data_IF_612286906463
#
_entry.id   IF_612286906463
#
_cell.length_a   1.000
_cell.length_b   1.000
_cell.length_c   1.000
_cell.angle_alpha   90.00
_cell.angle_beta   90.00
_cell.angle_gamma   90.00
#
_symmetry.space_group_name_H-M   'P 1'
#
loop_
_entity.id
_entity.type
_entity.pdbx_description
1 polymer ?
#
# COMPACT_ATOMS: atom_id res chain seq x y z
N UNK A 1 50.02 40.00 5.99
CA UNK A 1 49.46 40.90 6.75
C UNK A 1 48.10 40.49 6.46
N UNK A 2 47.74 39.79 8.08
CA UNK A 2 47.63 39.27 9.15
C UNK A 2 46.92 38.25 9.84
N UNK A 3 47.13 36.79 9.41
CA UNK A 3 46.91 35.96 10.87
C UNK A 3 45.86 35.94 11.85
N UNK A 4 45.20 35.09 11.85
CA UNK A 4 44.57 34.37 12.95
C UNK A 4 44.70 32.91 12.90
N UNK A 5 44.97 32.64 13.52
CA UNK A 5 44.99 30.39 13.75
C UNK A 5 44.73 30.47 14.81
N UNK A 6 44.34 29.07 14.81
CA UNK A 6 44.22 28.19 16.28
C UNK A 6 42.96 28.88 17.67
N UNK A 7 42.31 27.62 17.46
CA UNK A 7 41.68 27.10 18.93
C UNK A 7 40.56 26.28 18.30
N UNK A 8 40.97 24.92 18.06
CA UNK A 8 40.43 23.49 17.56
C UNK A 8 40.60 22.35 17.93
N UNK A 9 41.03 22.15 18.88
CA UNK A 9 42.02 20.96 18.54
C UNK A 9 42.00 19.81 20.20
N UNK A 10 41.33 20.58 20.96
CA UNK A 10 41.25 20.06 22.53
C UNK A 10 39.40 19.26 22.99
N UNK A 11 38.88 19.13 22.14
CA UNK A 11 38.02 18.57 22.30
C UNK A 11 37.41 16.96 22.30
N UNK A 12 38.49 16.48 22.13
CA UNK A 12 38.31 14.78 21.40
C UNK A 12 39.21 14.17 22.38
N UNK A 13 39.27 13.98 23.57
CA UNK A 13 40.01 13.13 24.46
C UNK A 13 39.34 12.56 25.88
N UNK A 14 37.80 12.78 25.75
CA UNK A 14 36.66 12.38 27.18
C UNK A 14 36.12 11.26 26.45
N UNK A 15 35.88 10.71 25.39
CA UNK A 15 34.94 9.49 25.41
C UNK A 15 35.36 8.28 25.16
N UNK A 16 36.76 7.63 25.86
CA UNK A 16 37.04 6.40 26.14
C UNK A 16 37.21 5.74 27.20
N UNK A 17 36.32 5.93 28.25
CA UNK A 17 36.43 5.44 29.50
C UNK A 17 35.04 5.10 29.83
N UNK A 18 34.50 4.54 28.94
CA UNK A 18 32.56 4.26 29.46
C UNK A 18 32.27 2.71 28.75
N UNK A 19 33.41 1.75 29.00
CA UNK A 19 33.32 0.65 28.01
C UNK A 19 32.95 -0.37 28.77
N UNK A 20 33.19 -0.37 30.40
CA UNK A 20 33.55 -1.98 30.89
C UNK A 20 31.75 -2.10 31.78
N UNK A 21 30.87 -1.26 31.51
CA UNK A 21 29.72 -1.34 31.51
C UNK A 21 28.75 -2.64 30.88
N UNK A 22 29.53 -2.67 29.31
CA UNK A 22 28.54 -3.44 28.02
C UNK A 22 28.60 -4.90 28.71
N UNK A 23 29.19 -5.64 28.89
CA UNK A 23 29.03 -6.90 29.26
C UNK A 23 28.38 -7.56 30.61
N UNK A 24 28.62 -6.97 31.45
CA UNK A 24 27.69 -7.14 32.88
C UNK A 24 26.10 -7.07 32.65
N UNK A 25 26.13 -5.84 31.42
CA UNK A 25 24.59 -5.51 31.36
C UNK A 25 23.77 -6.79 30.26
N UNK A 26 24.47 -7.52 29.44
CA UNK A 26 24.29 -8.33 28.71
C UNK A 26 24.13 -9.62 28.96
N UNK A 27 24.37 -10.34 30.17
CA UNK A 27 24.18 -11.84 31.15
C UNK A 27 22.82 -11.56 31.10
N UNK A 28 22.42 -11.12 31.84
CA UNK A 28 20.90 -11.13 32.14
C UNK A 28 19.94 -11.56 30.85
N UNK A 29 20.14 -10.59 29.92
CA UNK A 29 19.67 -10.66 28.85
C UNK A 29 19.82 -11.99 27.86
N UNK A 30 20.78 -12.42 28.06
CA UNK A 30 20.84 -13.65 27.47
C UNK A 30 20.14 -14.84 28.36
N UNK A 31 20.21 -14.89 29.93
CA UNK A 31 19.60 -16.13 30.86
C UNK A 31 18.50 -15.46 30.26
N UNK A 32 17.97 -14.57 30.02
CA UNK A 32 16.29 -14.44 29.63
C UNK A 32 15.80 -14.97 28.60
N UNK A 33 16.68 -14.90 27.62
CA UNK A 33 16.58 -15.03 26.25
C UNK A 33 16.29 -16.72 26.50
N UNK A 34 17.57 -17.58 27.52
CA UNK A 34 17.41 -18.80 27.37
C UNK A 34 16.25 -19.47 27.72
N UNK A 35 15.71 -18.55 29.27
CA UNK A 35 14.87 -19.02 29.90
C UNK A 35 13.52 -19.05 29.23
N UNK A 36 13.35 -17.84 28.11
CA UNK A 36 11.93 -17.98 27.21
C UNK A 36 12.16 -18.54 25.76
N UNK A 37 13.02 -19.31 25.53
CA UNK A 37 13.35 -20.11 24.44
C UNK A 37 12.25 -21.03 23.90
N UNK A 38 11.06 -21.24 24.30
CA UNK A 38 10.04 -21.70 23.98
C UNK A 38 9.30 -20.96 23.20
N UNK A 39 9.23 -19.29 23.94
CA UNK A 39 8.33 -18.48 23.02
C UNK A 39 9.19 -17.94 22.04
N UNK A 40 10.34 -18.48 21.44
CA UNK A 40 10.47 -18.23 20.50
C UNK A 40 10.02 -18.72 18.98
N UNK A 41 10.19 -18.53 17.76
CA UNK A 41 9.52 -19.20 16.15
C UNK A 41 9.91 -20.51 16.39
N UNK A 42 9.92 -21.49 15.88
CA UNK A 42 10.13 -22.97 15.98
C UNK A 42 11.73 -23.08 14.85
N UNK A 43 12.24 -22.57 13.76
CA UNK A 43 13.29 -21.75 13.12
C UNK A 43 13.96 -20.91 13.52
N UNK A 44 13.27 -20.43 14.45
CA UNK A 44 15.07 -19.46 15.68
C UNK A 44 15.42 -20.67 16.44
N UNK A 45 14.74 -20.88 16.88
CA UNK A 45 15.61 -21.48 18.25
C UNK A 45 16.50 -22.56 18.03
N UNK A 46 16.72 -23.49 17.04
CA UNK A 46 18.36 -24.10 16.72
C UNK A 46 19.33 -23.11 16.69
N UNK A 47 18.93 -21.44 15.99
CA UNK A 47 20.25 -20.96 15.87
C UNK A 47 20.41 -20.44 16.71
N UNK A 48 19.49 -19.97 17.75
CA UNK A 48 19.90 -19.19 19.12
C UNK A 48 20.31 -20.41 19.94
N UNK A 49 20.12 -21.25 19.48
CA UNK A 49 21.26 -22.68 20.77
C UNK A 49 22.52 -21.88 20.56
N UNK A 50 22.84 -22.69 19.32
CA UNK A 50 23.87 -22.72 18.34
C UNK A 50 24.75 -21.39 18.68
N UNK A 51 24.08 -20.32 18.77
CA UNK A 51 25.07 -18.96 18.88
C UNK A 51 24.86 -18.75 20.37
N UNK A 52 24.68 -19.10 21.37
CA UNK A 52 24.63 -19.18 22.80
C UNK A 52 25.61 -19.90 23.47
N UNK A 53 25.68 -21.24 22.41
CA UNK A 53 26.80 -21.79 22.76
C UNK A 53 28.30 -21.60 22.26
N UNK A 54 28.03 -20.86 21.08
CA UNK A 54 29.11 -20.34 20.33
C UNK A 54 29.51 -19.08 21.49
N UNK A 55 29.07 -18.35 22.23
CA UNK A 55 29.03 -17.24 23.00
C UNK A 55 29.70 -17.88 24.25
N UNK A 56 29.13 -18.93 24.76
CA UNK A 56 29.64 -19.59 26.32
C UNK A 56 31.10 -20.25 26.26
N UNK A 57 31.58 -20.59 24.63
CA UNK A 57 32.46 -21.19 24.69
C UNK A 57 34.05 -20.06 24.35
N UNK A 58 33.74 -19.40 23.58
CA UNK A 58 34.76 -19.17 22.95
C UNK A 58 35.30 -17.80 23.19
N UNK A 59 34.63 -16.78 23.59
CA UNK A 59 35.79 -15.04 23.20
C UNK A 59 34.79 -14.23 24.26
N UNK A 60 35.34 -13.94 25.98
CA UNK A 60 34.64 -13.24 26.53
C UNK A 60 34.93 -11.71 26.54
N UNK A 61 35.93 -11.45 25.27
CA UNK A 61 36.73 -10.09 25.39
C UNK A 61 36.80 -9.05 24.48
N UNK A 62 35.80 -9.58 23.58
CA UNK A 62 34.93 -8.17 22.59
C UNK A 62 33.43 -7.72 22.80
N UNK A 63 33.72 -6.27 23.03
CA UNK A 63 33.10 -4.71 23.05
C UNK A 63 31.30 -5.17 22.19
N UNK A 64 31.92 -5.74 21.07
CA UNK A 64 30.90 -5.49 19.86
C UNK A 64 30.61 -6.99 19.79
N UNK A 65 30.04 -7.48 20.41
CA UNK A 65 29.75 -9.08 20.22
C UNK A 65 28.31 -8.95 20.44
N UNK A 66 27.40 -8.22 21.03
CA UNK A 66 26.07 -7.76 20.73
C UNK A 66 25.95 -7.71 19.66
N UNK A 67 26.44 -6.57 18.76
CA UNK A 67 25.78 -5.68 17.43
C UNK A 67 26.17 -7.50 16.38
N UNK A 68 27.20 -8.22 16.98
CA UNK A 68 27.49 -8.89 15.84
C UNK A 68 26.66 -10.45 16.30
N UNK A 69 25.60 -10.53 17.50
CA UNK A 69 25.27 -11.49 17.66
C UNK A 69 23.56 -11.19 17.31
N UNK A 70 23.07 -9.56 16.85
CA UNK A 70 22.07 -9.12 16.50
C UNK A 70 22.52 -9.77 15.42
N UNK A 71 23.29 -8.66 14.49
CA UNK A 71 23.70 -8.79 13.28
C UNK A 71 23.62 -10.06 12.38
N UNK A 72 24.24 -11.31 13.44
CA UNK A 72 24.12 -12.83 12.87
C UNK A 72 23.25 -13.49 13.12
N UNK A 73 22.74 -13.38 14.37
CA UNK A 73 20.91 -14.01 14.29
C UNK A 73 20.11 -13.07 13.10
N UNK A 74 20.50 -12.26 12.67
CA UNK A 74 19.66 -11.73 11.85
C UNK A 74 19.98 -11.87 10.34
N UNK A 75 21.40 -11.76 10.39
CA UNK A 75 21.51 -12.43 9.07
C UNK A 75 22.09 -13.87 8.97
N UNK A 76 21.41 -14.12 7.97
CA UNK A 76 21.24 -15.38 7.25
C UNK A 76 22.64 -15.29 6.64
N UNK A 77 23.50 -16.05 6.63
CA UNK A 77 24.90 -16.20 5.52
C UNK A 77 24.13 -15.52 4.50
N UNK A 78 25.40 -14.47 3.38
CA UNK A 78 24.65 -13.86 2.48
C UNK A 78 24.49 -15.04 0.96
N UNK A 79 24.97 -16.44 0.92
CA UNK A 79 24.79 -17.46 0.43
C UNK A 79 22.99 -17.88 0.54
N UNK A 80 22.87 -17.87 1.63
CA UNK A 80 21.02 -18.70 2.09
C UNK A 80 20.15 -17.36 2.00
N UNK A 81 19.85 -16.90 0.87
CA UNK A 81 19.07 -16.21 0.60
C UNK A 81 17.66 -16.12 1.63
N UNK A 82 16.93 -17.79 1.94
CA UNK A 82 16.13 -17.78 2.58
C UNK A 82 15.83 -17.72 4.33
N UNK A 83 16.99 -17.23 4.69
CA UNK A 83 17.32 -17.30 6.01
C UNK A 83 17.37 -16.09 7.09
N UNK A 84 16.55 -15.11 6.72
CA UNK A 84 16.33 -14.19 7.88
C UNK A 84 15.04 -14.29 8.55
N UNK A 85 15.09 -14.17 9.94
CA UNK A 85 14.03 -14.47 10.74
C UNK A 85 12.68 -13.94 10.65
N UNK A 86 12.71 -12.85 10.34
CA UNK A 86 11.55 -11.59 10.00
C UNK A 86 11.09 -11.66 8.68
N UNK A 87 12.31 -12.54 7.56
CA UNK A 87 12.04 -12.69 6.24
C UNK A 87 10.80 -13.93 5.95
N UNK A 88 10.72 -14.44 7.03
CA UNK A 88 10.35 -16.29 7.18
C UNK A 88 9.27 -16.06 7.89
N UNK A 89 8.24 -15.50 8.14
CA UNK A 89 7.16 -15.10 9.17
C UNK A 89 6.22 -15.89 8.48
N UNK A 90 5.25 -16.67 8.88
CA UNK A 90 4.27 -17.84 8.53
C UNK A 90 3.40 -17.92 9.46
N UNK A 91 2.06 -17.63 8.84
CA UNK A 91 0.89 -17.38 10.00
C UNK A 91 0.11 -18.42 10.11
N UNK A 92 0.75 -19.64 9.74
CA UNK A 92 0.11 -21.07 9.94
C UNK A 92 1.13 -21.67 10.96
N UNK A 93 2.56 -20.98 11.42
CA UNK A 93 3.25 -21.75 11.86
C UNK A 93 3.81 -20.76 13.46
N UNK A 94 3.75 -19.47 13.02
CA UNK A 94 4.17 -18.28 14.00
C UNK A 94 3.03 -17.47 14.65
N UNK A 95 3.88 -17.32 15.76
CA UNK A 95 2.42 -16.34 16.69
C UNK A 95 2.89 -14.71 16.68
N UNK A 96 2.07 -14.10 16.60
CA UNK A 96 2.39 -12.68 17.20
C UNK A 96 3.11 -12.60 18.48
N UNK A 97 2.68 -13.26 19.39
CA UNK A 97 3.32 -13.26 20.43
C UNK A 97 4.84 -13.74 20.70
N UNK A 98 5.34 -14.57 19.81
CA UNK A 98 6.36 -15.05 19.43
C UNK A 98 6.91 -13.91 18.14
N UNK A 99 6.90 -13.45 17.39
CA UNK A 99 7.15 -12.11 16.90
C UNK A 99 7.66 -10.96 17.71
N UNK A 100 6.29 -10.95 19.13
CA UNK A 100 6.76 -9.87 19.54
C UNK A 100 7.92 -9.88 20.34
N UNK A 101 8.26 -11.26 20.98
CA UNK A 101 9.02 -11.86 21.80
C UNK A 101 10.39 -11.58 21.23
N UNK A 102 10.29 -11.36 20.05
CA UNK A 102 11.94 -11.61 19.39
C UNK A 102 11.66 -9.87 19.15
N UNK A 103 10.99 -8.88 18.39
CA UNK A 103 11.21 -8.05 18.67
C UNK A 103 11.43 -7.21 19.90
N UNK A 104 10.93 -7.64 21.01
CA UNK A 104 11.66 -7.49 21.96
C UNK A 104 12.78 -7.26 22.72
N UNK A 105 13.46 -9.00 22.30
CA UNK A 105 14.91 -8.91 22.37
C UNK A 105 15.75 -8.14 21.34
N UNK A 106 15.56 -8.05 20.42
CA UNK A 106 16.08 -7.46 19.27
C UNK A 106 15.20 -6.45 18.08
N UNK A 107 15.36 -5.78 18.88
CA UNK A 107 14.28 -4.57 18.26
C UNK A 107 14.61 -3.61 17.06
N UNK A 108 16.72 -3.89 16.49
CA UNK A 108 17.01 -3.40 15.66
C UNK A 108 17.01 -3.83 13.93
N UNK A 109 15.79 -5.41 14.24
CA UNK A 109 15.80 -6.34 13.47
C UNK A 109 14.86 -5.74 12.80
N UNK A 110 13.78 -4.57 12.70
CA UNK A 110 12.97 -4.21 12.00
C UNK A 110 13.22 -3.00 11.19
N UNK A 111 14.59 -2.60 11.79
CA UNK A 111 14.91 -1.47 10.43
C UNK A 111 16.01 -2.19 9.96
N UNK A 112 16.99 -3.46 10.23
CA UNK A 112 17.96 -4.10 9.53
C UNK A 112 17.22 -4.71 8.41
N UNK A 113 16.83 -3.98 7.57
CA UNK A 113 16.47 -3.92 5.86
C UNK A 113 17.84 -5.19 5.22
N UNK A 114 16.98 -6.21 3.88
CA UNK A 114 18.01 -6.50 3.44
C UNK A 114 18.72 -5.98 2.06
N UNK A 115 19.59 -5.99 1.77
CA UNK A 115 20.09 -5.95 0.27
C UNK A 115 19.14 -6.49 -0.55
N UNK A 116 18.59 -6.12 -1.56
CA UNK A 116 17.80 -7.10 -2.83
C UNK A 116 19.28 -6.74 -3.89
N UNK A 117 19.70 -8.10 -4.18
CA UNK A 117 20.63 -8.05 -5.91
C UNK A 117 21.35 -6.56 -5.93
N UNK A 118 22.18 -6.36 -6.91
CA UNK A 118 23.41 -5.17 -7.31
C UNK A 118 22.62 -4.29 -7.14
N UNK A 119 21.83 -3.54 -6.36
CA UNK A 119 21.08 -2.76 -6.67
C UNK A 119 21.05 -1.77 -5.26
N UNK A 120 21.96 -1.67 -4.75
CA UNK A 120 22.38 -1.10 -3.19
C UNK A 120 20.80 -0.94 -3.04
N UNK A 121 19.52 -1.52 -2.38
CA UNK A 121 18.24 -1.78 -2.20
C UNK A 121 18.06 -2.23 -0.80
N UNK A 122 17.59 -1.95 -0.19
CA UNK A 122 16.99 -2.15 1.62
C UNK A 122 15.53 -2.73 1.80
N UNK A 123 15.18 -3.71 1.31
CA UNK A 123 14.17 -3.96 1.72
C UNK A 123 14.15 -4.47 3.11
N UNK A 124 12.77 -3.40 4.02
CA UNK A 124 12.56 -3.95 5.80
C UNK A 124 11.41 -5.37 5.12
N UNK A 125 11.86 -5.55 6.65
CA UNK A 125 11.05 -7.15 7.33
C UNK A 125 9.75 -6.15 7.01
N UNK A 126 8.99 -5.70 6.91
CA UNK A 126 7.43 -5.41 7.14
C UNK A 126 7.23 -5.03 5.27
N UNK A 127 8.43 -4.74 4.55
CA UNK A 127 7.85 -4.84 2.98
C UNK A 127 7.98 -6.25 2.58
N UNK A 128 9.09 -7.07 3.13
CA UNK A 128 8.76 -8.23 2.74
C UNK A 128 7.53 -9.13 3.55
N UNK A 129 7.31 -9.03 4.79
CA UNK A 129 5.74 -9.34 4.92
C UNK A 129 4.46 -8.81 4.64
N UNK A 130 4.58 -7.95 3.28
CA UNK A 130 3.52 -7.07 2.83
C UNK A 130 3.13 -7.97 1.51
N UNK A 131 4.55 -8.87 1.26
CA UNK A 131 4.83 -9.46 -0.10
C UNK A 131 4.81 -10.67 0.34
N UNK A 132 4.19 -11.42 0.96
CA UNK A 132 4.16 -13.05 1.30
C UNK A 132 2.76 -12.97 1.85
N UNK A 133 1.88 -13.93 1.64
CA UNK A 133 0.66 -14.37 2.10
C UNK A 133 0.46 -14.44 3.28
N UNK A 134 1.82 -15.62 3.67
CA UNK A 134 1.90 -16.36 5.07
C UNK A 134 2.61 -15.17 6.08
N UNK A 135 2.70 -14.07 5.67
CA UNK A 135 3.28 -13.17 6.21
C UNK A 135 2.47 -11.77 6.29
N UNK A 136 1.61 -11.37 5.64
CA UNK A 136 0.79 -10.30 5.71
C UNK A 136 -0.16 -9.98 7.20
N UNK A 137 -0.75 -11.36 7.36
CA UNK A 137 -1.38 -10.90 9.22
C UNK A 137 -0.40 -10.17 9.81
N UNK A 138 1.04 -10.48 10.01
CA UNK A 138 2.32 -9.95 10.98
C UNK A 138 2.21 -7.96 10.64
N UNK A 139 1.95 -7.88 9.40
CA UNK A 139 2.23 -6.52 9.24
C UNK A 139 1.55 -5.11 9.86
N UNK A 140 0.49 -5.29 10.33
CA UNK A 140 0.17 -4.84 11.47
C UNK A 140 0.99 -4.28 12.65
N UNK A 141 1.42 -5.69 13.04
CA UNK A 141 1.54 -5.78 14.54
C UNK A 141 3.58 -5.31 14.39
N UNK A 142 3.83 -6.13 13.22
CA UNK A 142 5.64 -5.73 12.73
C UNK A 142 5.58 -3.67 12.63
N UNK A 143 4.41 -2.90 11.85
CA UNK A 143 4.45 -1.19 12.09
C UNK A 143 4.23 -0.62 13.53
N UNK A 144 3.08 -1.63 14.41
CA UNK A 144 3.32 -1.15 16.24
C UNK A 144 4.63 -1.23 17.03
N UNK A 145 5.28 -2.39 16.26
CA UNK A 145 6.49 -2.78 17.64
C UNK A 145 7.41 -1.75 16.60
N UNK A 146 7.36 -1.67 15.29
CA UNK A 146 8.39 -0.07 14.62
C UNK A 146 8.13 1.07 15.64
N UNK A 147 7.09 1.42 15.57
CA UNK A 147 6.35 2.50 16.82
C UNK A 147 7.18 2.59 18.13
N UNK A 148 6.51 1.87 18.87
CA UNK A 148 7.19 1.47 19.95
C UNK A 148 8.25 1.13 20.40
N UNK A 149 9.43 1.00 19.75
CA UNK A 149 10.52 0.78 19.83
C UNK A 149 11.29 2.05 18.93
N UNK A 150 10.75 3.35 18.78
CA UNK A 150 11.26 4.16 17.68
C UNK A 150 12.39 3.51 17.23
N UNK A 151 12.00 2.93 15.84
CA UNK A 151 12.93 2.20 14.82
C UNK A 151 12.96 3.24 13.90
N UNK A 152 12.37 3.82 13.11
CA UNK A 152 11.49 4.83 12.15
C UNK A 152 11.17 5.93 13.02
N UNK A 153 11.15 6.98 12.01
CA UNK A 153 10.48 8.56 12.18
C UNK A 153 9.55 8.42 12.02
N UNK A 154 8.78 9.57 12.79
CA UNK A 154 7.16 9.41 13.07
C UNK A 154 6.27 9.20 11.64
N UNK A 155 6.87 10.00 11.03
CA UNK A 155 5.90 9.93 9.75
C UNK A 155 6.03 8.66 8.43
N UNK A 156 7.25 7.92 8.98
CA UNK A 156 7.41 6.53 8.56
C UNK A 156 6.84 5.31 8.94
N UNK A 157 5.56 6.07 10.09
CA UNK A 157 4.60 5.31 10.87
C UNK A 157 5.09 3.68 10.79
N UNK A 158 6.31 3.14 11.96
CA UNK A 158 6.78 1.72 12.28
C UNK A 158 7.20 1.42 11.13
N UNK A 159 7.60 1.97 9.73
CA UNK A 159 7.98 0.86 8.74
C UNK A 159 7.29 1.31 7.78
N UNK A 160 5.74 1.45 8.08
CA UNK A 160 4.56 0.95 7.07
C UNK A 160 4.74 2.02 5.74
N UNK A 161 5.99 3.07 6.05
CA UNK A 161 5.60 4.19 4.68
C UNK A 161 7.37 4.46 4.10
N UNK A 162 7.72 3.43 4.54
CA UNK A 162 9.40 3.53 4.26
C UNK A 162 9.23 2.96 2.60
N UNK A 163 9.92 4.49 1.81
CA UNK A 163 10.48 3.93 0.65
C UNK A 163 11.09 2.62 0.01
N UNK A 164 11.26 2.04 -0.82
CA UNK A 164 12.28 0.92 -1.72
C UNK A 164 11.93 0.81 -2.37
N UNK A 165 12.95 0.86 -3.11
CA UNK A 165 12.84 0.21 -4.75
C UNK A 165 12.60 -1.21 -5.28
N UNK A 166 11.40 -1.25 -5.69
CA UNK A 166 10.91 -3.30 -6.33
C UNK A 166 11.52 -3.12 -7.36
N UNK A 167 11.51 -2.30 -8.67
CA UNK A 167 11.37 -2.33 -10.41
C UNK A 167 12.27 -1.82 -11.07
N UNK A 168 13.31 -2.50 -11.73
CA UNK A 168 14.53 -2.80 -12.57
C UNK A 168 13.93 -1.55 -13.48
N UNK A 169 12.62 -1.82 -14.26
CA UNK A 169 12.48 -1.34 -15.22
C UNK A 169 11.84 -0.12 -15.44
N UNK A 170 11.27 0.45 -14.41
CA UNK A 170 10.20 1.56 -14.48
C UNK A 170 10.99 2.67 -13.73
N UNK A 171 12.02 2.74 -13.01
CA UNK A 171 13.55 3.24 -12.62
C UNK A 171 13.12 4.59 -11.72
N UNK A 172 11.58 4.31 -11.05
CA UNK A 172 11.03 5.86 -10.56
C UNK A 172 9.65 6.25 -9.24
N UNK A 173 9.57 4.03 -9.15
CA UNK A 173 8.39 3.85 -8.10
C UNK A 173 9.19 3.74 -7.08
N UNK A 174 9.36 4.58 -6.16
CA UNK A 174 9.50 3.84 -4.59
C UNK A 174 8.17 3.05 -3.95
N UNK A 175 8.01 1.94 -3.93
CA UNK A 175 6.94 1.09 -2.97
C UNK A 175 7.13 1.36 -1.61
N UNK A 176 6.38 1.34 -0.90
CA UNK A 176 6.00 1.33 0.74
C UNK A 176 4.96 -0.02 0.84
N UNK A 177 5.51 -0.37 2.41
CA UNK A 177 4.81 -1.98 2.85
C UNK A 177 3.17 -1.60 2.54
N UNK A 178 3.02 -0.18 2.57
CA UNK A 178 1.35 -0.54 2.40
C UNK A 178 0.93 -0.23 1.39
N UNK A 179 1.53 -0.23 -0.24
CA UNK A 179 1.25 0.00 -1.63
C UNK A 179 1.35 -1.58 -1.78
N UNK A 180 2.72 -2.36 -1.64
CA UNK A 180 3.07 -3.67 -1.87
C UNK A 180 1.19 -4.85 -1.02
N UNK A 181 0.69 -4.31 0.51
CA UNK A 181 -0.40 -4.87 0.75
C UNK A 181 -1.97 -4.47 0.53
N UNK A 182 -2.07 -3.32 -0.33
CA UNK A 182 -2.83 -3.06 -1.64
C UNK A 182 -2.73 -3.84 -2.96
N UNK A 183 -1.37 -3.29 -3.69
CA UNK A 183 -1.10 -3.91 -4.94
C UNK A 183 -1.34 -5.30 -4.76
N UNK A 184 -0.83 -6.47 -3.24
CA UNK A 184 -0.80 -7.78 -3.95
C UNK A 184 0.14 -8.04 -4.38
N UNK A 185 0.74 -9.44 -3.75
CA UNK A 185 2.06 -9.76 -4.94
C UNK A 185 1.58 -10.55 -6.23
N UNK A 186 2.65 -10.61 -7.06
CA UNK A 186 2.43 -11.26 -8.53
C UNK A 186 1.75 -12.12 -8.39
N UNK A 187 1.08 -12.33 -10.10
CA UNK A 187 -0.64 -12.93 -10.43
C UNK A 187 -0.56 -14.15 -10.40
N UNK A 188 0.19 -14.90 -9.69
CA UNK A 188 0.51 -16.51 -8.73
C UNK A 188 -0.68 -16.58 -7.44
N UNK A 189 -1.40 -15.64 -6.65
CA UNK A 189 -1.89 -15.91 -5.66
C UNK A 189 -3.16 -16.62 -5.79
N UNK A 190 -3.86 -17.10 -4.86
CA UNK A 190 -4.94 -17.69 -4.38
C UNK A 190 -5.96 -16.91 -3.93
N UNK A 191 -7.01 -16.98 -4.18
CA UNK A 191 -7.95 -16.75 -3.36
C UNK A 191 -8.20 -15.79 -1.55
N UNK A 192 -7.26 -16.58 -1.07
CA UNK A 192 -7.35 -16.44 0.56
C UNK A 192 -6.01 -15.10 0.73
N UNK A 193 -5.52 -14.82 -0.12
CA UNK A 193 -4.32 -13.92 -0.32
C UNK A 193 -5.67 -12.48 0.19
N UNK A 194 -6.10 -12.39 -0.12
CA UNK A 194 -7.05 -11.07 -0.19
C UNK A 194 -7.60 -10.79 1.10
N UNK A 195 -8.39 -11.54 1.78
CA UNK A 195 -8.86 -11.47 2.91
C UNK A 195 -7.97 -11.09 4.24
N UNK A 196 -6.92 -11.87 3.65
CA UNK A 196 -5.59 -11.56 4.39
C UNK A 196 -5.20 -10.17 4.89
N UNK A 197 -5.26 -9.70 3.72
CA UNK A 197 -4.78 -8.12 3.13
C UNK A 197 -5.36 -7.26 3.60
N UNK A 198 -7.17 -7.51 3.34
CA UNK A 198 -8.39 -6.69 4.19
C UNK A 198 -8.01 -6.53 5.32
N UNK A 199 -8.08 -7.85 5.93
CA UNK A 199 -7.67 -7.48 7.39
C UNK A 199 -6.57 -6.82 7.91
N UNK A 200 -5.82 -6.97 7.24
CA UNK A 200 -4.37 -6.15 7.77
C UNK A 200 -4.77 -4.49 7.44
N UNK A 201 -4.85 -3.91 6.16
CA UNK A 201 -5.40 -3.06 6.14
C UNK A 201 -6.75 -2.24 7.11
N UNK A 202 -7.46 -2.83 7.63
CA UNK A 202 -8.54 -3.03 8.61
C UNK A 202 -7.48 -2.45 9.93
N UNK A 203 -7.18 -3.57 10.41
CA UNK A 203 -6.52 -3.55 11.44
C UNK A 203 -5.19 -2.12 11.95
N UNK A 204 -4.42 -1.92 10.56
CA UNK A 204 -3.70 -0.96 10.38
C UNK A 204 -4.70 0.34 10.83
N UNK A 205 -5.85 0.46 10.05
CA UNK A 205 -6.82 1.64 10.15
C UNK A 205 -7.21 1.71 11.90
N UNK A 206 -7.70 0.42 11.92
CA UNK A 206 -8.27 0.59 13.89
C UNK A 206 -7.24 1.15 14.71
N UNK A 207 -6.07 0.50 14.58
CA UNK A 207 -4.95 1.37 15.45
C UNK A 207 -4.20 2.39 14.80
N UNK A 208 -5.02 3.42 14.12
CA UNK A 208 -4.35 4.88 13.77
C UNK A 208 -3.59 5.29 12.80
N UNK A 209 -2.88 3.62 12.26
CA UNK A 209 -1.43 3.62 11.34
C UNK A 209 -1.99 3.76 10.01
N UNK A 210 -2.56 3.48 9.75
CA UNK A 210 -3.29 3.71 8.04
C UNK A 210 -4.52 4.95 8.53
N UNK A 211 -4.42 5.91 7.65
CA UNK A 211 -5.24 7.55 7.85
C UNK A 211 -5.73 8.06 6.09
N UNK A 212 -6.88 8.52 6.11
CA UNK A 212 -8.31 8.65 5.18
C UNK A 212 -6.87 9.28 4.20
N UNK A 213 -6.09 10.32 4.44
CA UNK A 213 -5.06 10.96 3.43
C UNK A 213 -4.26 10.16 2.38
N UNK A 214 -4.10 9.34 3.30
CA UNK A 214 -2.86 7.64 2.59
C UNK A 214 -3.32 7.60 1.49
N UNK A 215 -4.88 7.25 1.17
CA UNK A 215 -5.21 6.56 0.19
C UNK A 215 -5.47 7.45 -1.03
N UNK A 216 -5.34 8.65 -0.99
CA UNK A 216 -4.83 9.99 -2.04
C UNK A 216 -3.12 9.97 -2.50
N UNK A 217 -3.19 10.47 -1.13
CA UNK A 217 -1.11 10.66 -1.16
C UNK A 217 -0.31 9.60 -1.50
N UNK A 218 -0.94 8.25 -1.26
CA UNK A 218 0.02 6.77 -1.69
C UNK A 218 -0.69 6.18 -3.14
N UNK A 219 -1.75 7.20 -3.54
CA UNK A 219 -2.19 6.69 -4.54
C UNK A 219 -2.54 5.02 -4.81
N UNK A 220 -3.27 4.80 -3.48
CA UNK A 220 -3.81 3.27 -3.03
C UNK A 220 -4.52 2.86 -4.26
N UNK A 221 -5.74 3.55 -4.45
CA UNK A 221 -6.73 3.14 -5.36
C UNK A 221 -5.98 2.78 -6.70
N UNK A 222 -5.11 3.19 -7.36
CA UNK A 222 -4.36 3.18 -8.49
C UNK A 222 -3.45 1.87 -8.50
N UNK A 223 -3.09 1.40 -7.61
CA UNK A 223 -1.95 -0.02 -6.92
C UNK A 223 -3.15 -1.28 -7.29
N UNK A 224 -4.87 -0.61 -6.56
CA UNK A 224 -5.79 -1.95 -6.97
C UNK A 224 -6.53 -1.64 -8.41
N UNK A 225 -6.35 -0.81 -8.57
CA UNK A 225 -6.41 -0.86 -10.42
C UNK A 225 -5.05 -1.96 -11.18
N UNK A 226 -4.41 -1.74 -10.93
CA UNK A 226 -2.92 -2.19 -11.54
C UNK A 226 -3.08 -4.04 -11.60
N UNK A 227 -3.74 -4.40 -10.51
CA UNK A 227 -3.79 -6.16 -10.21
C UNK A 227 -5.13 -6.48 -9.90
N UNK A 228 -6.81 -6.09 -10.15
CA UNK A 228 -7.71 -6.07 -10.27
C UNK A 228 -7.93 -7.22 -11.47
N UNK A 229 -7.94 -8.58 -10.61
CA UNK A 229 -8.19 -9.73 -10.95
C UNK A 229 -9.86 -9.61 -10.36
N UNK A 230 -10.95 -10.12 -10.62
CA UNK A 230 -11.86 -10.32 -10.03
C UNK A 230 -12.31 -10.07 -8.43
N UNK A 231 -11.04 -10.35 -7.80
CA UNK A 231 -11.29 -10.50 -6.70
C UNK A 231 -10.92 -9.83 -5.92
N UNK A 232 -9.87 -8.92 -6.21
CA UNK A 232 -9.30 -7.79 -5.39
C UNK A 232 -9.86 -6.09 -5.26
N UNK A 233 -11.62 -6.40 -5.49
CA UNK A 233 -12.49 -5.17 -5.67
C UNK A 233 -13.16 -4.77 -3.92
N UNK A 234 -12.64 -6.52 -3.13
CA UNK A 234 -13.09 -5.42 -1.77
C UNK A 234 -12.29 -4.23 -0.92
N UNK A 235 -10.95 -4.45 -1.38
CA UNK A 235 -9.93 -3.15 -0.81
C UNK A 235 -10.03 -2.22 -1.44
N UNK A 236 -10.74 -2.02 -2.94
CA UNK A 236 -10.70 -0.91 -3.78
C UNK A 236 -12.16 -0.59 -3.30
N UNK A 237 -13.53 -1.40 -2.97
CA UNK A 237 -14.40 -0.37 -2.40
C UNK A 237 -14.34 0.00 -1.03
N UNK A 238 -13.88 -0.82 0.20
CA UNK A 238 -13.23 -0.26 1.27
C UNK A 238 -12.68 0.97 1.44
N UNK A 239 -11.35 1.39 0.50
CA UNK A 239 -11.17 2.37 0.81
C UNK A 239 -11.09 3.82 0.03
N UNK A 240 -12.20 3.62 -1.49
CA UNK A 240 -13.09 4.40 -1.70
C UNK A 240 -14.06 4.93 -1.04
N UNK A 241 -14.88 3.90 0.08
CA UNK A 241 -15.74 4.02 0.77
C UNK A 241 -15.29 5.17 2.32
N UNK A 242 -14.19 4.83 2.19
CA UNK A 242 -13.18 5.13 3.31
C UNK A 242 -12.67 7.00 2.84
N UNK A 243 -12.45 6.90 1.56
CA UNK A 243 -12.15 8.35 1.23
C UNK A 243 -12.65 8.49 -0.37
N UNK A 244 -13.52 8.62 -0.61
CA UNK A 244 -14.67 9.09 -1.75
C UNK A 244 -13.19 9.98 -2.56
N UNK A 245 -13.19 10.96 -2.20
CA UNK A 245 -12.08 11.92 -2.50
C UNK A 245 -10.43 11.43 -3.45
N UNK A 246 -10.29 10.53 -3.21
CA UNK A 246 -9.31 9.62 -3.79
C UNK A 246 -9.69 9.22 -5.44
N UNK A 247 -10.61 9.30 -5.56
CA UNK A 247 -11.20 9.18 -7.25
C UNK A 247 -11.11 10.52 -7.71
N UNK A 248 -10.82 11.50 -7.55
CA UNK A 248 -10.57 13.00 -7.87
C UNK A 248 -9.46 13.35 -8.03
N UNK A 249 -8.46 12.51 -7.86
CA UNK A 249 -6.82 13.16 -8.03
C UNK A 249 -5.73 11.50 -7.50
N UNK A 250 -5.15 10.92 -8.61
CA UNK A 250 -4.17 10.73 -8.15
C UNK A 250 -3.35 11.39 -8.13
N UNK A 251 -2.60 11.80 -7.16
CA UNK A 251 -0.89 12.19 -6.68
C UNK A 251 0.41 11.45 -8.14
N UNK A 252 0.53 11.97 -9.12
CA UNK A 252 1.59 11.63 -9.83
C UNK A 252 1.74 11.92 -11.29
N UNK A 253 2.50 11.32 -12.13
CA UNK A 253 2.71 11.84 -13.58
C UNK A 253 1.27 11.94 -14.54
N UNK A 254 0.32 10.97 -13.67
CA UNK A 254 -1.10 11.00 -14.46
C UNK A 254 -1.82 11.87 -13.62
N UNK A 255 -1.71 13.01 -13.93
CA UNK A 255 -3.41 14.09 -13.53
C UNK A 255 -4.52 13.90 -13.56
N UNK A 256 -4.73 12.83 -14.52
CA UNK A 256 -6.00 12.10 -14.79
C UNK A 256 -7.17 12.03 -13.36
N UNK A 257 -8.46 11.64 -13.77
CA UNK A 257 -9.27 11.42 -13.07
C UNK A 257 -9.22 9.50 -12.48
N UNK A 258 -9.44 8.73 -11.59
CA UNK A 258 -8.83 7.31 -11.70
C UNK A 258 -9.38 6.79 -12.63
N UNK A 259 -11.49 7.05 -12.65
CA UNK A 259 -11.56 6.57 -13.72
C UNK A 259 -11.23 6.28 -15.35
N UNK A 260 -9.92 7.57 -15.54
CA UNK A 260 -9.40 7.55 -17.19
C UNK A 260 -8.07 6.59 -16.95
N UNK A 261 -7.49 6.92 -15.61
CA UNK A 261 -6.09 6.08 -15.49
C UNK A 261 -6.54 4.39 -15.47
N UNK A 262 -8.07 4.09 -15.21
CA UNK A 262 -8.23 2.54 -15.12
C UNK A 262 -8.64 2.39 -16.65
N UNK A 263 -9.40 2.96 -17.43
CA UNK A 263 -9.56 2.70 -18.81
C UNK A 263 -8.63 2.87 -19.34
N UNK A 264 -7.31 4.13 -19.76
CA UNK A 264 -6.16 4.14 -20.44
C UNK A 264 -5.18 2.91 -19.79
N UNK A 265 -5.06 2.48 -18.53
CA UNK A 265 -4.34 1.12 -17.98
C UNK A 265 -4.33 0.12 -18.93
N UNK A 266 -4.56 0.16 -19.90
CA UNK A 266 -5.18 -1.63 -20.61
C UNK A 266 -4.20 -1.50 -21.18
N UNK A 267 -3.04 -2.14 -20.53
CA UNK A 267 -1.73 -2.76 -21.01
C UNK A 267 -2.08 -3.56 -21.58
N UNK A 268 -2.06 -3.94 -23.28
CA UNK A 268 -1.67 -4.68 -23.85
C UNK A 268 -1.59 -5.85 -24.09
N UNK A 269 -2.55 -6.87 -22.81
CA UNK A 269 -1.99 -7.88 -22.97
C UNK A 269 -3.08 -8.57 -21.88
N UNK A 270 -4.23 -8.56 -21.23
CA UNK A 270 -5.15 -8.55 -20.47
C UNK A 270 -6.65 -9.31 -20.98
N UNK A 271 -6.65 -10.43 -20.36
CA UNK A 271 -8.14 -10.43 -20.83
C UNK A 271 -9.22 -9.49 -20.51
N UNK A 272 -9.99 -8.69 -21.66
CA UNK A 272 -10.61 -8.26 -21.90
C UNK A 272 -11.82 -7.99 -21.23
N UNK A 273 -12.45 -8.52 -20.23
CA UNK A 273 -13.41 -9.34 -19.51
C UNK A 273 -13.25 -8.70 -17.96
N UNK A 274 -12.00 -8.86 -17.57
CA UNK A 274 -11.41 -8.29 -16.68
C UNK A 274 -11.32 -6.73 -16.00
N UNK A 275 -10.89 -6.59 -17.29
CA UNK A 275 -10.46 -4.39 -17.26
C UNK A 275 -12.18 -3.87 -17.30
N UNK A 276 -13.11 -4.85 -17.45
CA UNK A 276 -14.63 -4.21 -17.57
C UNK A 276 -14.71 -3.89 -16.32
N UNK A 277 -15.02 -4.98 -15.56
CA UNK A 277 -15.09 -5.11 -14.00
C UNK A 277 -14.73 -3.79 -12.92
N UNK A 278 -13.29 -3.33 -13.13
CA UNK A 278 -12.61 -2.63 -12.22
C UNK A 278 -13.35 -1.25 -12.94
N UNK A 279 -13.08 -1.37 -14.18
CA UNK A 279 -14.03 -0.30 -14.40
C UNK A 279 -15.65 0.21 -14.32
N UNK A 280 -16.41 -0.96 -14.14
CA UNK A 280 -17.58 -0.77 -14.16
C UNK A 280 -17.80 -0.39 -12.55
N UNK A 281 -16.95 -0.98 -11.76
CA UNK A 281 -17.25 -0.87 -10.03
C UNK A 281 -16.64 0.66 -10.12
N UNK A 282 -15.23 1.13 -10.15
CA UNK A 282 -15.53 2.39 -10.58
C UNK A 282 -15.66 3.52 -10.34
N UNK A 283 -16.43 3.16 -11.70
CA UNK A 283 -17.57 4.05 -12.25
C UNK A 283 -18.80 4.02 -11.64
N UNK A 284 -19.33 3.20 -10.63
CA UNK A 284 -20.74 2.96 -10.17
C UNK A 284 -20.25 3.32 -9.00
N UNK A 285 -19.28 3.31 -7.72
CA UNK A 285 -18.47 4.25 -6.80
C UNK A 285 -18.71 5.25 -7.43
N UNK A 286 -17.69 6.01 -8.90
CA UNK A 286 -18.14 7.50 -9.39
C UNK A 286 -19.52 8.14 -8.72
N UNK A 287 -20.68 7.39 -9.50
CA UNK A 287 -21.61 7.64 -9.28
C UNK A 287 -22.56 7.67 -7.88
N UNK A 288 -21.92 7.06 -7.15
CA UNK A 288 -22.31 7.22 -5.64
C UNK A 288 -21.92 8.17 -5.26
N UNK A 289 -20.85 8.54 -4.77
CA UNK A 289 -19.72 9.58 -4.14
C UNK A 289 -20.23 11.02 -5.04
N UNK A 290 -19.96 11.15 -6.30
CA UNK A 290 -19.80 12.26 -6.64
C UNK A 290 -21.01 11.82 -8.22
N UNK A 291 -22.02 12.13 -7.87
CA UNK A 291 -23.42 12.33 -8.62
C UNK A 291 -23.22 13.28 -9.30
N UNK A 292 -23.14 14.52 -8.93
CA UNK A 292 -23.28 15.73 -9.78
C UNK A 292 -22.54 15.82 -10.48
N UNK A 293 -21.32 15.32 -10.78
CA UNK A 293 -20.30 15.03 -11.59
C UNK A 293 -20.37 13.99 -12.20
N UNK A 294 -21.37 12.60 -12.90
CA UNK A 294 -21.48 12.16 -13.14
C UNK A 294 -20.78 10.57 -13.46
N UNK A 295 -20.43 10.69 -12.05
CA UNK A 295 -18.95 9.86 -11.42
C UNK A 295 -17.95 10.22 -12.33
N UNK A 296 -17.87 11.43 -13.14
CA UNK A 296 -16.57 11.63 -14.19
C UNK A 296 -16.60 10.89 -15.32
N UNK A 297 -18.17 9.98 -15.81
CA UNK A 297 -18.06 8.99 -17.11
C UNK A 297 -17.66 10.33 -18.36
N UNK A 298 -17.80 11.68 -18.16
CA UNK A 298 -18.18 12.54 -19.24
C UNK A 298 -17.34 13.89 -19.04
N UNK A 299 -15.92 13.58 -18.05
CA UNK A 299 -15.10 14.76 -18.28
C UNK A 299 -14.07 14.65 -18.77
N UNK A 300 -13.71 15.20 -19.21
CA UNK A 300 -12.66 15.46 -20.65
C UNK A 300 -11.08 15.42 -19.91
N UNK A 301 -10.47 13.88 -19.98
CA UNK A 301 -8.74 14.47 -19.20
C UNK A 301 -8.22 15.51 -20.42
N UNK A 302 -7.85 16.26 -19.51
CA UNK A 302 -6.63 17.48 -20.19
C UNK A 302 -5.82 16.82 -20.81
N UNK A 303 -5.22 15.56 -20.72
CA UNK A 303 -4.09 15.02 -21.39
C UNK A 303 -4.73 13.95 -22.83
N UNK A 304 -5.17 13.66 -22.71
CA UNK A 304 -5.46 13.01 -24.02
C UNK A 304 -7.20 13.73 -24.59
N UNK A 305 -8.14 14.40 -23.91
CA UNK A 305 -8.56 14.85 -24.67
C UNK A 305 -9.94 13.86 -25.03
N UNK A 306 -10.03 12.99 -23.99
CA UNK A 306 -10.53 11.48 -24.05
C UNK A 306 -11.41 11.80 -23.03
N UNK A 307 -12.65 11.24 -22.73
CA UNK A 307 -13.71 10.90 -21.90
C UNK A 307 -13.54 9.92 -21.17
N UNK A 308 -13.70 9.31 -20.37
CA UNK A 308 -13.87 7.86 -19.85
C UNK A 308 -15.23 6.61 -20.74
N UNK A 309 -15.92 7.36 -20.76
CA UNK A 309 -17.08 6.62 -21.61
C UNK A 309 -16.68 6.93 -22.94
N UNK A 310 -16.01 7.60 -23.96
CA UNK A 310 -15.22 7.71 -24.97
C UNK A 310 -14.43 6.80 -25.72
N UNK A 311 -13.75 5.97 -23.94
CA UNK A 311 -12.11 5.51 -24.53
C UNK A 311 -13.11 3.94 -24.32
N UNK A 312 -13.91 3.84 -23.27
CA UNK A 312 -14.77 2.43 -23.47
C UNK A 312 -15.09 2.12 -24.32
N UNK A 313 -16.11 3.16 -25.20
CA UNK A 313 -17.12 2.75 -26.57
C UNK A 313 -16.10 2.47 -27.47
N UNK A 314 -14.71 3.35 -27.94
CA UNK A 314 -13.96 3.30 -28.66
C UNK A 314 -13.01 1.53 -28.51
N UNK A 315 -12.47 1.50 -27.33
CA UNK A 315 -11.49 0.44 -26.69
C UNK A 315 -12.64 -0.95 -26.74
N UNK A 316 -13.64 -1.06 -26.16
CA UNK A 316 -14.11 -2.04 -25.99
C UNK A 316 -15.82 -2.84 -26.53
N UNK A 317 -15.57 -1.89 -27.29
CA UNK A 317 -17.47 -1.46 -27.88
C UNK A 317 -18.71 -1.67 -26.90
N UNK A 318 -18.46 -1.29 -25.68
CA UNK A 318 -19.14 -0.91 -24.69
C UNK A 318 -20.31 -0.12 -24.38
N UNK A 319 -20.72 0.43 -25.40
CA UNK A 319 -21.36 1.57 -25.80
C UNK A 319 -22.90 1.71 -24.95
N UNK A 320 -23.58 0.20 -25.35
CA UNK A 320 -24.69 0.17 -25.14
C UNK A 320 -25.03 -0.05 -23.78
N UNK A 321 -23.74 -1.15 -23.03
CA UNK A 321 -23.75 -1.84 -21.86
C UNK A 321 -23.52 -0.02 -20.58
N UNK A 322 -22.60 0.69 -21.27
CA UNK A 322 -22.90 1.67 -20.42
C UNK A 322 -23.82 2.61 -20.69
N UNK A 323 -24.35 2.65 -21.53
CA UNK A 323 -25.49 3.38 -21.85
C UNK A 323 -26.63 3.08 -20.87
N UNK A 324 -26.34 1.76 -20.67
CA UNK A 324 -27.38 0.95 -19.75
C UNK A 324 -27.55 0.94 -18.24
N UNK A 325 -26.07 0.76 -17.92
CA UNK A 325 -25.33 1.26 -16.58
C UNK A 325 -25.66 2.70 -15.98
N UNK A 326 -25.77 3.86 -16.93
CA UNK A 326 -25.84 4.80 -16.98
C UNK A 326 -27.71 5.71 -16.74
N UNK A 327 -28.19 4.68 -17.66
CA UNK A 327 -29.85 4.60 -17.23
C UNK A 327 -30.15 4.32 -16.30
N UNK A 328 -29.55 3.06 -15.49
CA UNK A 328 -29.95 2.33 -14.12
C UNK A 328 -29.59 3.30 -13.19
N UNK A 329 -28.44 3.79 -13.44
CA UNK A 329 -28.07 4.76 -12.05
C UNK A 329 -29.00 6.08 -11.89
N UNK A 330 -29.10 6.49 -13.30
CA UNK A 330 -29.64 7.75 -13.03
C UNK A 330 -30.80 7.78 -12.77
N UNK A 331 -31.81 6.60 -13.37
CA UNK A 331 -33.05 6.97 -13.99
C UNK A 331 -34.43 5.81 -12.67
N UNK A 332 -33.35 4.43 -12.47
CA UNK A 332 -34.62 3.21 -11.73
C UNK A 332 -33.60 3.11 -10.20
N UNK A 333 -32.36 3.21 -10.57
CA UNK A 333 -31.83 2.53 -9.27
C UNK A 333 -32.27 3.57 -8.09
N UNK A 334 -32.50 3.51 -6.76
CA UNK A 334 -32.45 4.07 -5.39
C UNK A 334 -30.87 4.21 -4.86
N UNK A 335 -30.19 3.66 -5.21
CA UNK A 335 -28.27 3.40 -4.81
C UNK A 335 -27.96 4.55 -4.45
N UNK A 336 -28.57 5.68 -5.62
CA UNK A 336 -28.07 6.98 -5.19
C UNK A 336 -28.90 7.93 -4.55
N UNK A 337 -28.48 8.41 -3.76
CA UNK A 337 -28.94 8.99 -2.39
C UNK A 337 -30.45 10.18 -2.90
N UNK A 338 -29.97 10.42 -4.50
CA UNK A 338 -30.76 11.13 -5.28
C UNK A 338 -30.79 10.38 -6.40
N UNK A 339 -31.97 10.59 -6.91
CA UNK A 339 -32.38 10.23 -7.65
C UNK A 339 -32.93 11.57 -8.44
N UNK A 340 -31.97 11.58 -9.43
CA UNK A 340 -32.51 12.95 -10.28
C UNK A 340 -33.73 13.09 -11.13
N UNK A 341 -34.29 13.51 -11.16
CA UNK A 341 -35.28 13.74 -12.77
C UNK A 341 -34.44 13.98 -13.77
N UNK A 342 -34.73 13.35 -14.70
CA UNK A 342 -34.13 13.46 -16.32
C UNK A 342 -33.81 14.68 -16.13
N UNK A 343 -34.68 15.46 -16.54
CA UNK A 343 -34.57 16.97 -16.84
C UNK A 343 -33.50 17.27 -16.03
N UNK A 344 -33.24 17.08 -14.40
CA UNK A 344 -32.25 17.72 -13.61
C UNK A 344 -31.04 17.32 -14.15
N UNK A 345 -30.59 16.04 -14.32
CA UNK A 345 -29.87 15.52 -14.90
C UNK A 345 -29.51 15.99 -16.14
N UNK A 346 -30.04 15.97 -17.18
CA UNK A 346 -29.49 16.53 -18.64
C UNK A 346 -29.07 18.32 -18.24
N UNK A 347 -30.41 19.09 -17.38
CA UNK A 347 -29.72 20.52 -17.22
C UNK A 347 -28.01 20.77 -16.45
N UNK A 348 -27.80 19.74 -15.62
CA UNK A 348 -26.50 19.41 -15.16
C UNK A 348 -25.44 19.26 -15.97
N UNK A 349 -25.33 18.58 -17.09
CA UNK A 349 -24.83 17.52 -18.09
C UNK A 349 -24.56 19.09 -19.53
N UNK A 350 -25.79 19.68 -19.31
CA UNK A 350 -25.46 20.92 -20.16
C UNK A 350 -24.85 22.07 -19.73
N UNK A 351 -25.00 22.14 -18.62
CA UNK A 351 -24.53 23.27 -18.06
C UNK A 351 -22.96 23.27 -17.23
N UNK A 352 -22.07 22.30 -17.34
CA UNK A 352 -20.79 21.61 -16.64
C UNK A 352 -20.09 21.90 -17.60
N UNK A 353 -18.91 22.68 -18.16
CA UNK A 353 -17.86 23.28 -18.86
C UNK A 353 -16.79 22.22 -18.94
N UNK A 354 -16.64 21.11 -17.59
CA UNK A 354 -15.97 20.43 -18.05
C UNK A 354 -16.67 18.49 -18.46
N UNK A 355 -17.95 18.56 -18.67
CA UNK A 355 -18.48 17.81 -19.14
C UNK A 355 -18.87 17.28 -20.92
N UNK A 356 -18.34 16.31 -21.49
CA UNK A 356 -18.29 16.56 -22.97
C UNK A 356 -19.58 15.90 -23.44
N UNK A 357 -19.61 16.79 -24.40
CA UNK A 357 -21.14 16.74 -25.46
C UNK A 357 -22.05 15.45 -25.17
N UNK A 358 -20.92 14.14 -25.68
CA UNK A 358 -21.33 12.62 -25.78
C UNK A 358 -22.54 12.36 -24.62
N UNK A 359 -22.22 13.19 -23.29
CA UNK A 359 -22.99 12.71 -22.20
C UNK A 359 -24.78 13.43 -22.36
N UNK A 360 -24.58 14.32 -23.39
CA UNK A 360 -25.92 15.15 -23.81
C UNK A 360 -26.72 14.08 -24.66
N UNK A 361 -25.61 13.65 -25.91
CA UNK A 361 -26.34 12.85 -26.63
C UNK A 361 -26.93 11.76 -26.29
N UNK A 362 -25.72 10.87 -25.33
CA UNK A 362 -26.25 9.72 -24.92
C UNK A 362 -27.44 9.53 -23.71
N UNK A 363 -27.78 10.79 -22.95
CA UNK A 363 -29.06 11.29 -23.08
C UNK A 363 -30.20 11.34 -23.66
N UNK A 364 -30.22 11.60 -24.64
CA UNK A 364 -31.05 12.06 -25.39
C UNK A 364 -31.53 10.94 -26.59
N UNK A 365 -30.41 9.99 -26.58
CA UNK A 365 -30.49 8.55 -27.68
C UNK A 365 -31.52 7.41 -26.96
N UNK A 366 -31.32 8.09 -25.09
CA UNK A 366 -32.21 6.76 -24.54
C UNK A 366 -33.15 7.66 -24.27
N UNK A 367 -33.72 8.58 -24.44
CA UNK A 367 -34.94 9.16 -24.38
C UNK A 367 -35.29 10.65 -25.13
N UNK A 368 -35.46 10.36 -26.64
CA UNK A 368 -35.69 11.32 -27.72
C UNK A 368 -36.75 12.37 -27.22
N UNK A 369 -37.70 12.48 -26.02
CA UNK A 369 -38.84 13.38 -25.43
C UNK A 369 -38.03 14.06 -24.78
N UNK A 370 -36.92 13.60 -24.29
CA UNK A 370 -36.35 14.70 -22.95
C UNK A 370 -36.24 16.21 -23.17
N UNK A 371 -35.97 16.81 -25.07
CA UNK A 371 -35.95 18.30 -25.02
C UNK A 371 -37.80 18.58 -25.34
N UNK A 372 -37.97 17.82 -25.89
CA UNK A 372 -39.83 18.50 -25.92
C UNK A 372 -40.03 18.68 -24.45
N UNK A 373 -39.93 17.55 -23.47
CA UNK A 373 -40.24 17.55 -22.31
C UNK A 373 -39.89 19.03 -21.39
N UNK A 374 -38.62 19.22 -21.55
CA UNK A 374 -37.74 20.64 -21.55
C UNK A 374 -38.45 21.60 -21.30
N UNK A 375 -38.42 22.32 -22.66
CA UNK A 375 -39.44 23.19 -23.53
C UNK A 375 -40.94 23.13 -23.65
N UNK A 376 -41.80 22.20 -23.58
CA UNK A 376 -42.83 21.89 -23.33
C UNK A 376 -43.65 22.39 -22.27
N UNK A 377 -42.73 22.70 -21.18
CA UNK A 377 -43.12 23.58 -19.87
C UNK A 377 -43.20 25.04 -19.66
N UNK A 378 -43.34 25.68 -20.76
CA UNK A 378 -42.83 27.28 -21.00
C UNK A 378 -44.66 27.56 -21.33
N UNK A 379 -45.40 26.92 -21.59
CA UNK A 379 -46.81 27.63 -22.15
C UNK A 379 -47.14 28.09 -21.11
#
# INVERSE_FOLDING_TARGET
MTSESSDNHDKRQEKENDNGDGIANMMPTLFSIIDRESEFPDYVRPRMRSRITKFTVYDSHKDNQLNEFEAEFLSGTYSDVHQWTLFKLDSSVDTEEQLKTVVHFFPNVLSNGRRISTMDQIMLPINAAALRKEAVPFVPTLAELGRKYKKFKDHQRGGLLSKYTRDRWNGTKRNTALDDLVRGTYPYDDKDDEELRFDAIERLRSMGLLKKEDVQHYNLLRFCCDQLEEKRSSIFEYLVNWNPEALLKSEGWDNGLLPHLVGTSSTHNRNEELDQDVFLTTMQLGFIYFPNEFGFMFHIDQQSGMTPFKYLCDTYNLREQISQLCFRLFIEDSVTKYPWKKKEAFMMLATNDKVHVDGLYSMLRQDPNLLQDLLGGFD
#
